data_IF_038549355740
#
_entry.id   IF_038549355740
#
_cell.length_a   1.000
_cell.length_b   1.000
_cell.length_c   1.000
_cell.angle_alpha   90.00
_cell.angle_beta   90.00
_cell.angle_gamma   90.00
#
_symmetry.space_group_name_H-M   'P 1'
#
loop_
_entity.id
_entity.type
_entity.pdbx_description
1 polymer ?
#
# COMPACT_ATOMS: atom_id res chain seq x y z
N UNK A 1 -15.91 8.02 -18.24
CA UNK A 1 -15.14 6.53 -18.84
C UNK A 1 -15.93 6.31 -17.40
N UNK A 2 -16.71 4.18 -17.92
CA UNK A 2 -17.12 4.04 -16.53
C UNK A 2 -16.05 2.79 -16.49
N UNK A 3 -14.94 2.74 -15.18
CA UNK A 3 -13.73 2.78 -14.76
C UNK A 3 -14.28 1.41 -14.57
N UNK A 4 -13.85 0.23 -14.68
CA UNK A 4 -13.86 -1.42 -13.98
C UNK A 4 -12.18 -1.59 -13.27
N UNK A 5 -11.52 -1.42 -13.59
CA UNK A 5 -10.17 -1.63 -12.57
C UNK A 5 -9.59 -0.65 -12.57
N UNK A 6 -8.59 -1.43 -11.29
CA UNK A 6 -7.40 -0.07 -10.64
C UNK A 6 -6.70 0.30 -11.61
N UNK A 7 -6.03 -0.48 -12.95
CA UNK A 7 -6.17 0.24 -14.14
C UNK A 7 -6.38 1.69 -14.87
N UNK A 8 -7.63 1.25 -14.83
CA UNK A 8 -8.39 2.58 -15.56
C UNK A 8 -7.83 3.61 -14.50
N UNK A 9 -7.66 3.89 -13.58
CA UNK A 9 -7.63 5.09 -12.60
C UNK A 9 -6.25 5.80 -13.17
N UNK A 10 -5.02 5.19 -13.56
CA UNK A 10 -4.02 5.88 -14.16
C UNK A 10 -4.57 6.73 -15.63
N UNK A 11 -5.41 6.49 -16.10
CA UNK A 11 -6.02 6.85 -17.45
C UNK A 11 -7.31 7.75 -17.17
N UNK A 12 -7.82 8.10 -16.37
CA UNK A 12 -8.96 8.86 -16.21
C UNK A 12 -8.18 10.26 -15.35
N UNK A 13 -8.18 11.51 -16.40
CA UNK A 13 -7.39 12.41 -16.01
C UNK A 13 -8.46 13.31 -14.69
N UNK A 14 -9.72 13.02 -14.23
CA UNK A 14 -10.23 13.42 -13.40
C UNK A 14 -9.80 12.78 -12.07
N UNK A 15 -9.83 11.26 -12.24
CA UNK A 15 -9.43 10.41 -11.00
C UNK A 15 -7.66 10.76 -10.64
N UNK A 16 -6.73 10.97 -11.84
CA UNK A 16 -5.95 11.18 -11.85
C UNK A 16 -5.46 12.87 -10.77
N UNK A 17 -6.18 14.04 -11.11
CA UNK A 17 -6.15 15.18 -10.28
C UNK A 17 -6.37 14.55 -9.16
N UNK A 18 -7.45 13.95 -8.97
CA UNK A 18 -7.95 14.06 -7.27
C UNK A 18 -7.39 13.32 -6.48
N UNK A 19 -6.59 12.03 -7.08
CA UNK A 19 -5.47 11.26 -6.21
C UNK A 19 -4.22 12.14 -6.44
N UNK A 20 -3.60 13.11 -7.47
CA UNK A 20 -2.44 13.72 -6.77
C UNK A 20 -3.31 14.86 -5.92
N UNK A 21 -4.17 15.35 -5.56
CA UNK A 21 -4.87 16.31 -4.68
C UNK A 21 -4.82 16.11 -3.64
N UNK A 22 -6.10 15.46 -3.38
CA UNK A 22 -6.48 14.54 -2.29
C UNK A 22 -5.58 13.37 -1.66
N UNK A 23 -5.09 12.68 -2.37
CA UNK A 23 -4.72 11.52 -1.25
C UNK A 23 -2.68 12.30 -0.24
N UNK A 24 -2.69 12.72 -0.46
CA UNK A 24 -1.73 13.71 0.26
C UNK A 24 -2.63 14.29 1.67
N UNK A 25 -3.45 14.97 1.52
CA UNK A 25 -4.14 15.54 2.54
C UNK A 25 -4.78 14.22 3.51
N UNK A 26 -5.76 13.20 2.70
CA UNK A 26 -5.84 12.25 3.38
C UNK A 26 -4.79 11.23 4.38
N UNK A 27 -3.82 11.19 3.88
CA UNK A 27 -2.57 10.43 4.18
C UNK A 27 -2.09 11.32 5.60
N UNK A 28 -2.12 12.36 5.40
CA UNK A 28 -1.48 13.00 6.35
C UNK A 28 -2.61 12.94 7.93
N UNK A 29 -4.49 12.99 7.39
CA UNK A 29 -4.93 13.02 8.10
C UNK A 29 -4.74 11.18 8.89
N UNK A 30 -4.58 10.05 8.00
CA UNK A 30 -4.31 8.80 8.06
C UNK A 30 -2.97 9.39 9.13
N UNK A 31 -1.88 9.94 9.27
CA UNK A 31 -0.88 9.96 10.40
C UNK A 31 -1.05 10.57 11.43
N UNK A 32 -2.30 11.65 11.49
CA UNK A 32 -2.66 12.37 12.48
C UNK A 32 -4.02 11.21 13.47
N UNK A 33 -4.47 10.45 13.02
CA UNK A 33 -5.16 9.35 13.38
C UNK A 33 -3.97 8.69 14.09
N UNK A 34 -3.48 8.31 13.26
CA UNK A 34 -2.00 6.96 13.90
C UNK A 34 -1.15 7.46 14.68
N UNK A 35 -1.31 8.66 15.34
CA UNK A 35 -0.23 9.45 15.80
C UNK A 35 -0.14 9.17 16.96
N UNK A 36 0.69 9.24 18.62
CA UNK A 36 0.93 8.93 19.29
C UNK A 36 1.63 10.27 20.06
N UNK A 37 1.71 11.41 21.61
CA UNK A 37 2.54 11.70 21.64
C UNK A 37 3.70 12.60 20.46
N UNK A 38 3.01 13.00 19.36
CA UNK A 38 4.03 13.51 17.66
C UNK A 38 4.36 12.59 17.20
N UNK A 39 4.64 10.83 17.70
CA UNK A 39 4.58 10.05 16.84
C UNK A 39 3.61 9.61 15.93
N UNK A 40 4.11 8.96 14.75
CA UNK A 40 3.44 8.16 13.84
C UNK A 40 3.39 6.61 14.36
N UNK A 41 2.24 6.21 14.57
CA UNK A 41 2.61 5.03 14.75
C UNK A 41 2.95 3.58 14.08
N UNK A 42 2.88 2.02 13.96
CA UNK A 42 3.08 1.60 13.25
C UNK A 42 1.89 1.19 12.63
N UNK A 43 0.28 1.44 13.42
CA UNK A 43 -1.12 1.29 12.84
C UNK A 43 -1.40 2.13 11.47
N UNK A 44 -0.42 3.24 11.14
CA UNK A 44 -0.36 4.06 10.25
C UNK A 44 -0.68 3.21 8.99
N UNK A 45 -0.08 2.48 8.61
CA UNK A 45 -0.04 1.31 7.24
C UNK A 45 -1.54 0.88 7.17
N UNK A 46 -2.27 0.43 7.87
CA UNK A 46 -3.55 0.43 8.16
C UNK A 46 -4.93 1.21 7.92
N UNK A 47 -4.11 2.41 8.37
CA UNK A 47 -5.23 3.19 8.23
C UNK A 47 -5.16 4.08 6.38
N UNK A 48 -3.75 3.90 6.07
CA UNK A 48 -3.40 4.12 5.03
C UNK A 48 -4.03 3.31 3.84
N UNK A 49 -4.03 1.87 4.14
CA UNK A 49 -4.47 1.00 3.18
C UNK A 49 -6.41 1.17 2.93
N UNK A 50 -6.71 1.45 4.27
CA UNK A 50 -8.27 1.82 4.13
C UNK A 50 -8.64 3.09 3.24
N UNK A 51 -7.81 4.09 2.88
CA UNK A 51 -7.75 5.32 2.41
C UNK A 51 -7.72 4.64 0.80
N UNK A 52 -6.27 3.72 0.46
CA UNK A 52 -7.22 3.36 -0.79
C UNK A 52 -8.16 2.37 -1.24
N UNK A 53 -8.46 1.70 -0.47
CA UNK A 53 -9.72 0.71 -0.75
C UNK A 53 -10.80 1.60 -0.60
N UNK A 54 -10.98 3.03 0.01
CA UNK A 54 -12.07 3.92 -0.14
C UNK A 54 -11.83 4.78 -1.68
N UNK A 55 -10.71 4.73 -1.77
CA UNK A 55 -10.77 5.41 -3.43
C UNK A 55 -10.93 4.20 -4.49
N UNK A 56 -11.05 3.17 -4.32
CA UNK A 56 -11.29 1.96 -5.18
C UNK A 56 -12.72 1.81 -5.03
N UNK A 57 -13.46 1.84 -3.99
CA UNK A 57 -15.11 1.85 -3.62
C UNK A 57 -15.76 3.02 -3.94
N UNK A 58 -14.87 4.33 -3.95
CA UNK A 58 -15.75 5.47 -4.45
C UNK A 58 -15.43 5.62 -6.56
N UNK A 59 -14.59 4.76 -6.76
CA UNK A 59 -14.08 4.95 -7.97
C UNK A 59 -15.10 3.53 -8.74
N UNK A 60 -14.77 2.50 -8.21
CA UNK A 60 -15.30 1.32 -9.30
C UNK A 60 -16.90 0.94 -8.53
N UNK A 61 -16.78 1.51 -7.27
CA UNK A 61 -18.48 1.05 -6.88
C UNK A 61 -18.46 -0.19 -5.63
N UNK A 62 -19.02 -0.40 -4.42
CA UNK A 62 -19.01 -1.14 -3.64
C UNK A 62 -19.31 -2.43 -3.54
N UNK A 63 -20.08 -2.60 -4.47
CA UNK A 63 -20.69 -4.16 -5.39
C UNK A 63 -19.52 -4.89 -5.95
N UNK A 64 -18.42 -4.13 -6.58
CA UNK A 64 -17.58 -4.73 -7.13
C UNK A 64 -16.17 -4.48 -6.08
N UNK A 65 -16.15 -4.55 -4.75
CA UNK A 65 -14.94 -4.48 -3.68
C UNK A 65 -15.34 -5.56 -3.04
N UNK A 66 -14.52 -6.43 -2.59
CA UNK A 66 -14.86 -7.39 -1.56
C UNK A 66 -13.57 -7.29 -0.60
N UNK A 67 -13.59 -6.79 0.63
CA UNK A 67 -12.57 -6.66 1.45
C UNK A 67 -12.68 -7.44 2.66
N UNK A 68 -13.30 -8.43 2.10
CA UNK A 68 -13.50 -9.60 3.79
C UNK A 68 -12.55 -10.62 3.02
N UNK A 69 -11.25 -10.21 3.17
CA UNK A 69 -10.55 -11.54 3.00
C UNK A 69 -10.17 -11.98 3.94
N UNK A 70 -10.08 -13.80 3.63
CA UNK A 70 -9.49 -14.35 5.05
C UNK A 70 -7.88 -14.09 5.32
N UNK A 71 -7.83 -14.24 6.53
CA UNK A 71 -5.72 -14.12 6.65
C UNK A 71 -5.32 -15.30 6.49
N UNK A 72 -5.75 -16.32 5.88
CA UNK A 72 -4.78 -17.52 5.06
C UNK A 72 -4.81 -16.70 3.82
N UNK A 73 -5.25 -16.02 3.21
CA UNK A 73 -4.39 -15.13 1.96
C UNK A 73 -4.15 -13.96 2.21
N UNK A 74 -2.79 -13.50 2.50
CA UNK A 74 -1.64 -13.12 3.59
C UNK A 74 -1.29 -11.84 2.18
N UNK A 75 -1.31 -11.94 1.31
CA UNK A 75 -0.90 -10.94 0.26
C UNK A 75 -2.02 -10.15 -0.33
N UNK A 76 -2.80 -10.75 -0.26
CA UNK A 76 -4.54 -9.80 -0.88
C UNK A 76 -4.92 -8.89 0.26
N UNK A 77 -5.05 -7.96 0.00
CA UNK A 77 -5.35 -6.53 0.98
C UNK A 77 -7.07 -6.50 -0.09
N UNK A 78 -7.49 -6.64 -0.76
CA UNK A 78 -8.79 -6.23 -1.67
C UNK A 78 -8.99 -7.32 -3.26
N UNK A 79 -10.29 -7.71 -3.13
CA UNK A 79 -10.52 -8.25 -4.05
C UNK A 79 -11.72 -7.27 -5.11
N UNK A 80 -10.88 -6.66 -6.49
CA UNK A 80 -12.06 -5.80 -7.53
C UNK A 80 -12.22 -6.74 -8.96
N UNK A 81 -13.71 -7.23 -8.80
CA UNK A 81 -14.28 -7.94 -9.51
C UNK A 81 -13.55 -9.37 -10.25
N UNK A 82 -13.42 -9.84 -8.59
CA UNK A 82 -12.53 -11.19 -8.80
C UNK A 82 -10.78 -10.98 -9.13
N UNK A 83 -10.84 -10.37 -9.68
CA UNK A 83 -8.91 -9.81 -9.11
C UNK A 83 -8.49 -9.27 -7.88
N UNK A 84 -7.21 -10.31 -7.32
CA UNK A 84 -6.71 -9.89 -6.14
C UNK A 84 -5.62 -8.47 -5.95
N UNK A 85 -5.66 -7.77 -5.58
CA UNK A 85 -4.42 -6.80 -5.00
C UNK A 85 -4.16 -6.70 -3.83
N UNK A 86 -2.87 -6.66 -3.71
CA UNK A 86 -1.95 -6.32 -2.77
C UNK A 86 -2.18 -4.39 -2.40
N UNK A 87 -2.17 -4.15 -1.57
CA UNK A 87 -2.10 -2.20 -1.45
C UNK A 87 -0.41 -2.08 -0.21
N UNK A 88 0.37 -1.85 -0.60
CA UNK A 88 1.34 -0.99 -0.04
C UNK A 88 1.87 0.19 0.36
N UNK A 89 2.39 0.53 1.25
CA UNK A 89 2.55 1.99 1.59
C UNK A 89 3.97 2.17 2.22
N UNK A 90 4.70 3.01 1.49
CA UNK A 90 6.10 3.19 1.94
C UNK A 90 6.33 4.88 2.37
N UNK A 91 7.14 5.09 3.04
CA UNK A 91 7.37 6.43 3.41
C UNK A 91 8.72 6.62 3.54
N UNK A 92 9.39 7.41 2.46
CA UNK A 92 10.60 7.73 1.91
C UNK A 92 11.48 6.45 1.28
N UNK A 93 12.55 6.19 1.83
CA UNK A 93 13.30 4.97 1.83
C UNK A 93 12.86 3.96 2.55
N UNK A 94 11.30 4.10 3.16
CA UNK A 94 11.83 2.55 4.22
C UNK A 94 11.45 1.03 3.39
N UNK A 95 11.60 0.15 4.04
CA UNK A 95 11.00 -1.60 3.58
C UNK A 95 10.06 -1.43 3.45
N UNK A 96 9.48 -2.06 2.23
CA UNK A 96 8.10 -2.68 1.80
C UNK A 96 8.18 -3.97 1.82
N UNK A 97 6.96 -4.50 3.19
CA UNK A 97 6.83 -5.94 3.87
C UNK A 97 6.15 -6.67 2.41
N UNK A 98 6.61 -7.25 2.32
CA UNK A 98 5.51 -8.63 1.70
C UNK A 98 4.96 -9.30 2.35
N UNK A 99 4.90 -10.06 3.51
CA UNK A 99 4.38 -10.53 4.39
C UNK A 99 4.61 -10.09 6.03
N UNK A 100 3.87 -10.04 6.91
CA UNK A 100 4.12 -9.97 8.14
C UNK A 100 4.52 -11.10 8.94
N UNK A 101 5.53 -11.27 9.69
CA UNK A 101 5.72 -13.26 10.73
C UNK A 101 5.96 -12.37 11.40
N UNK A 102 5.80 -13.25 12.51
CA UNK A 102 5.78 -13.78 13.48
C UNK A 102 7.21 -14.34 14.80
N UNK A 103 7.48 -14.78 13.54
CA UNK A 103 9.19 -16.04 13.94
C UNK A 103 9.95 -15.59 12.63
N UNK A 104 11.19 -16.35 12.99
CA UNK A 104 12.26 -16.47 12.07
C UNK A 104 11.64 -17.55 11.31
N UNK A 105 11.58 -18.97 11.75
CA UNK A 105 10.46 -20.20 11.29
C UNK A 105 9.30 -19.67 9.78
N UNK A 106 8.68 -19.27 10.21
CA UNK A 106 7.02 -18.75 9.36
C UNK A 106 8.02 -17.56 8.41
N UNK A 107 8.86 -16.80 8.81
CA UNK A 107 9.95 -16.11 7.94
C UNK A 107 10.53 -16.72 6.56
N UNK A 108 11.21 -18.39 7.20
CA UNK A 108 11.98 -19.10 5.89
C UNK A 108 10.47 -19.58 5.15
N UNK A 109 9.67 -20.10 5.77
CA UNK A 109 9.03 -20.89 5.32
C UNK A 109 7.89 -20.11 4.00
N UNK A 110 7.46 -18.78 4.43
CA UNK A 110 7.23 -18.06 3.79
C UNK A 110 8.26 -17.23 2.46
N UNK A 111 9.67 -17.22 2.51
CA UNK A 111 10.08 -17.17 1.14
C UNK A 111 10.51 -18.53 0.81
N UNK A 112 10.40 -19.37 1.16
CA UNK A 112 10.99 -20.95 0.30
C UNK A 112 9.82 -21.15 -0.36
N UNK A 113 8.14 -20.83 -0.03
CA UNK A 113 7.03 -20.89 -1.08
C UNK A 113 6.55 -19.75 -1.61
N UNK A 114 7.25 -18.61 -1.25
CA UNK A 114 7.06 -17.33 -1.92
C UNK A 114 6.84 -17.32 -3.59
N UNK A 115 5.79 -16.60 -4.24
CA UNK A 115 6.04 -16.35 -5.39
C UNK A 115 5.14 -15.37 -5.43
N UNK A 116 5.03 -13.94 -6.26
CA UNK A 116 4.12 -12.95 -6.73
C UNK A 116 2.90 -14.12 -6.91
N UNK A 117 1.39 -12.95 -6.48
CA UNK A 117 0.45 -13.95 -6.56
C UNK A 117 -0.82 -12.86 -7.05
N UNK A 118 -0.30 -11.14 -6.92
CA UNK A 118 -1.75 -10.82 -6.91
C UNK A 118 -0.49 -9.13 -8.23
N UNK A 119 -1.44 -8.19 -8.56
CA UNK A 119 -1.25 -7.08 -8.79
C UNK A 119 -0.82 -6.62 -7.33
N UNK A 120 0.12 -5.42 -7.03
CA UNK A 120 0.02 -4.78 -6.07
C UNK A 120 0.06 -2.69 -6.23
N UNK A 121 -1.21 -2.41 -5.84
CA UNK A 121 -0.99 -1.15 -5.51
C UNK A 121 -0.19 -0.26 -4.65
N UNK A 122 0.81 0.62 -4.98
CA UNK A 122 1.92 1.23 -4.22
C UNK A 122 1.50 2.21 -3.96
N UNK A 123 1.97 2.46 -2.65
CA UNK A 123 1.99 4.39 -2.33
C UNK A 123 2.94 4.78 -2.05
N UNK A 124 3.76 5.10 -2.95
CA UNK A 124 5.24 5.36 -2.38
C UNK A 124 4.93 7.24 -1.83
N UNK A 125 5.21 7.49 -0.25
CA UNK A 125 5.20 8.88 0.06
C UNK A 125 6.43 9.82 0.55
N UNK A 126 6.63 10.96 -0.08
CA UNK A 126 7.92 11.41 0.10
C UNK A 126 7.64 12.90 0.88
N UNK A 127 7.45 13.51 1.72
CA UNK A 127 6.42 14.74 2.42
C UNK A 127 7.60 15.90 2.22
N UNK A 128 7.34 16.76 1.42
CA UNK A 128 8.39 17.71 1.06
C UNK A 128 8.89 17.43 -0.37
N UNK A 129 9.05 16.13 -0.99
CA UNK A 129 9.69 16.39 -1.92
C UNK A 129 8.63 15.95 -3.75
N UNK A 130 9.28 15.70 -4.64
CA UNK A 130 8.71 15.01 -5.54
C UNK A 130 8.72 13.56 -6.08
N UNK A 131 9.84 12.54 -5.54
CA UNK A 131 9.80 11.71 -5.80
C UNK A 131 9.03 10.40 -5.29
N UNK A 132 7.26 10.72 -5.53
CA UNK A 132 6.27 10.19 -4.78
C UNK A 132 5.49 9.79 -5.77
N UNK A 133 4.38 8.91 -5.55
CA UNK A 133 3.27 8.38 -6.44
C UNK A 133 2.44 7.91 -6.11
N UNK A 134 1.59 7.22 -6.57
CA UNK A 134 0.59 5.81 -6.62
C UNK A 134 1.08 5.49 -7.85
N UNK A 135 1.42 3.98 -7.23
CA UNK A 135 1.45 2.90 -8.64
C UNK A 135 0.55 1.75 -8.50
N UNK A 136 1.02 1.29 -9.49
CA UNK A 136 0.15 -0.57 -9.99
C UNK A 136 1.16 -0.62 -10.43
N UNK A 137 1.63 -1.97 -10.00
CA UNK A 137 2.72 -3.23 -10.18
C UNK A 137 2.11 -4.23 -10.69
N UNK A 138 1.84 -4.40 -12.18
CA UNK A 138 1.12 -5.45 -12.41
C UNK A 138 1.85 -6.95 -12.09
N UNK A 139 1.38 -7.83 -11.50
CA UNK A 139 1.86 -9.48 -11.23
C UNK A 139 2.62 -9.68 -12.53
N UNK A 140 2.28 -9.84 -13.73
CA UNK A 140 3.53 -10.23 -15.09
C UNK A 140 4.78 -9.58 -14.50
N UNK A 141 4.89 -8.29 -14.06
CA UNK A 141 5.92 -7.57 -14.08
C UNK A 141 7.33 -7.87 -12.61
N UNK A 142 6.50 -8.19 -11.58
CA UNK A 142 6.48 -8.77 -10.36
C UNK A 142 7.28 -10.45 -10.90
N UNK A 143 6.45 -11.04 -11.88
CA UNK A 143 6.81 -12.43 -12.14
C UNK A 143 8.24 -11.94 -12.95
N UNK A 144 8.44 -11.32 -13.92
CA UNK A 144 9.68 -11.24 -14.70
C UNK A 144 10.95 -10.48 -13.89
N UNK A 145 10.88 -9.84 -12.71
CA UNK A 145 11.28 -9.53 -11.81
C UNK A 145 11.89 -10.56 -10.87
N UNK A 146 11.19 -11.20 -10.36
CA UNK A 146 11.37 -12.49 -9.75
C UNK A 146 12.24 -13.19 -10.07
N UNK A 147 11.85 -14.05 -11.46
CA UNK A 147 12.53 -14.74 -12.30
C UNK A 147 14.09 -14.40 -12.10
N UNK A 148 14.23 -12.89 -12.61
CA UNK A 148 15.49 -12.77 -13.26
C UNK A 148 16.01 -12.55 -12.05
N UNK A 149 16.03 -12.21 -10.66
CA UNK A 149 16.67 -11.45 -9.63
C UNK A 149 16.73 -12.97 -8.84
N UNK A 150 16.20 -14.33 -8.93
CA UNK A 150 15.65 -14.83 -7.73
C UNK A 150 14.89 -15.23 -6.46
N UNK A 151 14.75 -15.53 -5.57
CA UNK A 151 13.86 -15.15 -4.33
C UNK A 151 14.90 -15.25 -3.37
N UNK A 152 16.30 -15.03 -3.22
CA UNK A 152 17.00 -14.20 -2.38
C UNK A 152 17.54 -13.22 -2.53
N UNK A 153 17.32 -12.75 -3.87
CA UNK A 153 17.64 -11.21 -4.01
C UNK A 153 15.93 -10.24 -4.46
N UNK A 154 15.11 -10.97 -4.27
CA UNK A 154 13.71 -10.67 -4.59
C UNK A 154 13.24 -10.09 -3.26
N UNK A 155 13.10 -11.12 -2.07
CA UNK A 155 13.31 -11.03 -1.15
C UNK A 155 14.34 -10.68 0.29
N UNK A 156 14.20 -9.82 0.96
CA UNK A 156 15.40 -9.88 2.48
C UNK A 156 14.92 -10.38 3.35
N UNK A 157 15.25 -11.09 3.71
CA UNK A 157 15.60 -11.67 5.17
C UNK A 157 15.86 -10.98 6.36
N UNK A 158 14.97 -11.08 7.66
CA UNK A 158 15.24 -10.36 8.49
C UNK A 158 16.72 -10.94 9.22
N UNK A 159 17.31 -10.07 9.77
CA UNK A 159 18.69 -10.22 10.45
C UNK A 159 18.07 -11.28 11.54
N UNK A 160 19.43 -12.35 11.30
CA UNK A 160 19.73 -12.83 12.89
C UNK A 160 19.62 -13.32 13.70
N UNK A 161 19.03 -13.19 15.15
CA UNK A 161 18.90 -12.45 16.29
C UNK A 161 17.93 -11.47 16.36
N UNK A 162 17.26 -11.28 15.61
CA UNK A 162 16.13 -10.14 15.63
C UNK A 162 14.84 -10.99 15.49
N UNK A 163 14.02 -10.06 16.42
CA UNK A 163 12.43 -10.41 16.29
C UNK A 163 11.90 -9.96 14.92
N UNK A 164 11.72 -11.10 13.86
CA UNK A 164 11.36 -10.52 12.80
C UNK A 164 9.99 -10.09 12.69
N UNK A 165 9.83 -9.05 12.16
CA UNK A 165 8.10 -8.43 12.08
C UNK A 165 7.92 -8.57 10.61
N UNK A 166 8.33 -9.48 9.69
CA UNK A 166 7.79 -9.93 8.77
C UNK A 166 9.32 -10.01 7.89
N UNK A 167 9.00 -10.45 6.66
CA UNK A 167 9.76 -10.58 5.37
C UNK A 167 9.60 -9.33 4.50
N UNK A 168 10.61 -8.58 3.78
CA UNK A 168 10.66 -7.46 2.89
C UNK A 168 11.48 -7.86 2.04
N UNK A 169 10.55 -6.91 1.08
CA UNK A 169 11.23 -6.34 -1.03
C UNK A 169 12.25 -6.20 -0.43
N UNK A 170 13.39 -6.83 -1.47
CA UNK A 170 14.73 -6.38 -1.60
C UNK A 170 14.74 -4.93 -2.27
N UNK A 171 15.69 -3.92 -1.82
CA UNK A 171 15.60 -2.79 -2.66
C UNK A 171 15.83 -2.86 -4.12
N UNK A 172 16.59 -4.24 -4.63
CA UNK A 172 16.44 -4.19 -5.96
C UNK A 172 15.68 -4.52 -6.37
N UNK A 173 14.78 -5.42 -5.83
CA UNK A 173 13.09 -5.49 -6.32
C UNK A 173 12.55 -4.41 -6.37
N UNK A 174 12.30 -3.73 -5.45
CA UNK A 174 11.61 -2.58 -5.34
C UNK A 174 12.12 -1.48 -6.62
N UNK A 175 13.39 -1.29 -6.24
CA UNK A 175 14.00 -0.15 -7.60
C UNK A 175 13.49 -0.39 -9.08
N UNK A 176 14.04 -2.26 -9.20
CA UNK A 176 13.39 -2.62 -10.53
C UNK A 176 11.90 -2.68 -10.55
N UNK A 177 10.67 -2.64 -9.87
CA UNK A 177 9.62 -2.58 -10.03
C UNK A 177 9.32 -1.07 -10.39
N UNK A 178 9.96 0.24 -9.83
CA UNK A 178 9.46 1.38 -9.85
C UNK A 178 9.90 2.01 -11.22
N UNK A 179 11.39 1.19 -12.00
CA UNK A 179 11.72 1.42 -13.34
C UNK A 179 11.12 0.43 -14.32
N UNK A 180 10.40 -0.24 -14.37
CA UNK A 180 9.95 -0.87 -15.43
C UNK A 180 9.12 -0.59 -15.87
N UNK A 181 8.72 -0.14 -17.49
CA UNK A 181 8.07 0.67 -18.31
C UNK A 181 6.47 -0.03 -18.18
N UNK A 182 6.30 -0.87 -17.72
CA UNK A 182 4.67 -1.53 -17.48
C UNK A 182 4.20 -1.31 -16.37
N UNK A 183 4.73 -0.60 -15.24
CA UNK A 183 4.39 -0.11 -14.09
C UNK A 183 3.81 1.44 -14.26
N UNK A 184 2.79 1.20 -13.84
CA UNK A 184 1.47 2.89 -14.26
C UNK A 184 2.25 3.41 -12.63
N UNK A 185 2.30 4.81 -12.92
CA UNK A 185 2.12 5.73 -12.19
C UNK A 185 1.68 7.02 -12.55
N UNK A 186 1.08 7.74 -11.27
CA UNK A 186 0.89 8.81 -11.30
C UNK A 186 1.52 9.58 -10.22
N UNK A 187 2.49 10.29 -10.34
CA UNK A 187 3.37 10.99 -9.54
C UNK A 187 2.58 12.63 -8.45
N UNK A 188 2.78 12.35 -7.78
CA UNK A 188 2.30 13.22 -6.47
C UNK A 188 3.49 14.13 -5.51
N UNK A 189 2.94 15.30 -5.68
CA UNK A 189 4.26 15.97 -4.90
C UNK A 189 3.20 15.98 -3.45
N UNK A 190 4.27 15.60 -2.49
CA UNK A 190 3.85 15.49 -1.41
C UNK A 190 3.84 16.54 -0.40
N UNK A 191 2.80 17.38 0.20
CA UNK A 191 3.04 18.67 0.93
C UNK A 191 2.08 18.18 1.60
N UNK A 192 2.39 18.97 2.81
CA UNK A 192 1.59 18.14 4.56
C UNK A 192 0.95 19.94 4.41
N UNK A 193 -0.56 19.84 4.84
CA UNK A 193 -1.25 21.38 4.98
C UNK A 193 -1.32 21.23 6.46
N UNK A 194 -1.70 22.24 6.61
CA UNK A 194 -1.71 22.79 8.28
C UNK A 194 -3.54 22.49 8.13
N UNK A 195 -3.77 21.42 9.25
CA UNK A 195 -5.10 20.93 9.04
C UNK A 195 -6.01 20.42 10.68
N UNK A 196 -6.96 21.46 10.57
CA UNK A 196 -7.42 21.41 12.04
C UNK A 196 -7.95 20.02 12.08
N UNK A 197 -7.42 18.94 12.45
CA UNK A 197 -8.00 17.75 13.18
C UNK A 197 -8.05 17.23 14.18
N UNK A 198 -9.52 16.53 14.70
CA UNK A 198 -9.67 16.19 16.01
C UNK A 198 -9.99 14.93 15.70
N UNK A 199 -8.98 13.83 16.53
CA UNK A 199 -8.72 12.34 16.60
C UNK A 199 -10.23 11.84 17.29
N UNK A 200 -10.51 12.64 18.29
CA UNK A 200 -11.78 12.37 19.58
C UNK A 200 -13.10 12.52 18.92
N UNK A 201 -13.70 14.03 17.68
CA UNK A 201 -14.39 14.29 17.41
C UNK A 201 -15.67 13.31 16.94
N UNK A 202 -15.15 12.29 15.67
CA UNK A 202 -16.02 11.11 15.82
C UNK A 202 -16.78 10.27 17.04
N UNK A 203 -15.45 10.01 17.92
CA UNK A 203 -16.25 9.18 19.08
C UNK A 203 -16.95 10.34 20.17
N UNK A 204 -16.49 11.32 20.17
CA UNK A 204 -17.40 12.51 21.27
C UNK A 204 -18.83 12.51 20.28
N UNK A 205 -19.06 12.43 19.23
CA UNK A 205 -19.87 12.63 18.73
C UNK A 205 -21.20 10.92 19.20
N UNK A 206 -20.72 10.23 18.81
CA UNK A 206 -21.04 8.70 19.57
C UNK A 206 -21.34 8.25 20.59
N UNK A 207 -21.04 8.98 21.85
CA UNK A 207 -20.94 9.19 22.75
C UNK A 207 -22.15 10.03 23.36
N UNK A 208 -22.40 10.83 22.28
CA UNK A 208 -23.62 11.88 22.37
C UNK A 208 -24.99 11.47 21.67
N UNK A 209 -24.47 10.05 20.90
CA UNK A 209 -26.06 9.59 20.39
C UNK A 209 -26.72 8.80 21.43
N UNK A 210 -28.23 9.34 21.52
CA UNK A 210 -29.52 8.72 22.76
C UNK A 210 -29.37 6.85 22.15
#
# INVERSE_FOLDING_TARGET
>A
MNLKEPKDLFFDKETTHKIQTRLPKLFHIAELEASRAGKVGMEVGSVREKVVIALLIYKLGKENINTKIPITESETDVVVRGKSYSIKTITGNGGIKAVWTVDAESASNFINNYKPKCDIILVKICWGCQDGGFYLIPLEVQDKIFEKLGKENYLKMPKAGTNPRGVEFSKIAIDSMFTNSETLKIPIHWKKEILEYDTYKKWVEYWNED
#
